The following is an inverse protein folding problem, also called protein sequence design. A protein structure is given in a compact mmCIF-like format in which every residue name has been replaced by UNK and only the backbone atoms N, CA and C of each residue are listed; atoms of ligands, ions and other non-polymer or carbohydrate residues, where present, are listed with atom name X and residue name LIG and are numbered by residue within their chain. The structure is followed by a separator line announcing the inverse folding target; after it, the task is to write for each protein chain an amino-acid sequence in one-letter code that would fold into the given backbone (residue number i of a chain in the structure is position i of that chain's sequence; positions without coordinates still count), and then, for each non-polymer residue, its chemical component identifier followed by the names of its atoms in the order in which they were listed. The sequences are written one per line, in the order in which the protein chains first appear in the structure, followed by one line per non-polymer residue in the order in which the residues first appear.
data_IF_442340283628
#
_entry.id   IF_442340283628
#
_cell.length_a   1.000
_cell.length_b   1.000
_cell.length_c   1.000
_cell.angle_alpha   90.00
_cell.angle_beta   90.00
_cell.angle_gamma   90.00
#
_symmetry.space_group_name_H-M   'P 1'
#
loop_
_entity.id
_entity.type
_entity.pdbx_description
1 polymer ?
#
# COMPACT_ATOMS: atom_id res chain seq x y z
N UNK A 1 8.09 -10.93 7.31
CA UNK A 1 7.60 -9.56 6.71
C UNK A 1 8.01 -8.29 6.42
N UNK A 2 7.70 -8.25 4.99
CA UNK A 2 8.48 -7.07 4.39
C UNK A 2 7.36 -5.77 5.45
N UNK A 3 6.18 -5.67 5.19
CA UNK A 3 5.80 -4.54 6.00
C UNK A 3 5.89 -4.19 7.00
N UNK A 4 6.31 -5.33 7.98
CA UNK A 4 6.89 -4.88 9.22
C UNK A 4 8.19 -4.29 9.41
N UNK A 5 8.96 -4.98 8.34
CA UNK A 5 10.21 -4.27 8.25
C UNK A 5 9.99 -2.82 7.20
N UNK A 6 9.28 -2.74 6.99
CA UNK A 6 8.74 -1.00 6.45
C UNK A 6 8.40 -0.21 7.65
N UNK A 7 7.71 -0.62 8.49
CA UNK A 7 7.20 0.18 9.68
C UNK A 7 8.15 -0.05 10.49
N UNK A 8 9.53 -0.58 10.54
CA UNK A 8 10.49 -0.67 11.56
C UNK A 8 11.55 0.55 11.15
N UNK A 9 12.11 0.46 9.75
CA UNK A 9 12.24 1.80 9.29
C UNK A 9 11.69 2.81 9.42
N UNK A 10 10.53 3.03 9.22
CA UNK A 10 10.18 4.33 9.04
C UNK A 10 10.03 4.83 10.75
N UNK A 11 9.81 3.84 11.75
CA UNK A 11 9.67 4.42 12.87
C UNK A 11 11.16 4.49 13.52
N UNK A 12 12.00 3.88 13.21
CA UNK A 12 13.68 3.76 13.35
C UNK A 12 13.92 3.26 14.66
N UNK A 13 13.20 2.02 14.65
CA UNK A 13 13.00 1.12 15.87
C UNK A 13 14.28 0.79 15.67
N UNK A 14 14.82 0.65 16.97
CA UNK A 14 16.35 -0.04 17.11
C UNK A 14 16.43 -1.54 17.57
N UNK A 15 15.20 -2.04 17.91
CA UNK A 15 15.14 -3.35 18.24
C UNK A 15 15.37 -4.56 16.81
N UNK A 16 15.44 -3.66 15.80
CA UNK A 16 15.68 -3.90 14.14
C UNK A 16 16.81 -3.99 13.83
N UNK A 17 17.53 -4.80 13.14
CA UNK A 17 18.73 -4.57 12.67
C UNK A 17 19.01 -5.32 11.32
N UNK A 18 19.18 -4.45 10.15
CA UNK A 18 19.04 -4.89 8.74
C UNK A 18 20.77 -5.18 8.44
N UNK A 19 20.41 -6.48 7.93
CA UNK A 19 21.80 -6.52 7.74
C UNK A 19 21.91 -7.47 6.04
N UNK A 20 22.11 -6.23 5.23
CA UNK A 20 22.53 -6.91 3.25
C UNK A 20 23.54 -7.67 3.18
N UNK A 21 23.51 -8.99 2.56
CA UNK A 21 24.16 -10.09 2.29
C UNK A 21 25.21 -9.63 1.43
N UNK A 22 24.62 -9.06 0.48
CA UNK A 22 25.46 -9.02 -0.96
C UNK A 22 27.04 -8.24 -0.78
N UNK A 23 27.52 -7.94 -2.10
CA UNK A 23 29.41 -7.61 -1.82
C UNK A 23 28.82 -6.44 -1.77
N UNK A 24 29.90 -5.53 -1.58
CA UNK A 24 30.12 -3.77 -0.92
C UNK A 24 29.58 -3.14 -1.63
N UNK A 25 30.04 -3.59 -3.39
CA UNK A 25 29.07 -2.68 -4.46
C UNK A 25 28.08 -2.90 -4.89
N UNK A 26 27.64 -3.82 -4.58
CA UNK A 26 26.15 -3.87 -4.30
C UNK A 26 25.20 -2.80 -3.39
N UNK A 27 25.89 -3.06 -2.14
CA UNK A 27 25.53 -2.02 -0.82
C UNK A 27 25.70 -0.70 -1.26
N UNK A 28 26.80 -0.41 -1.96
CA UNK A 28 26.82 0.66 -2.02
C UNK A 28 26.12 1.71 -3.08
N UNK A 29 25.69 1.02 -3.92
CA UNK A 29 24.50 1.53 -5.31
C UNK A 29 23.68 1.68 -4.64
N UNK A 30 22.71 1.02 -4.03
CA UNK A 30 21.80 1.16 -3.01
C UNK A 30 21.56 -0.01 -2.10
N UNK A 31 20.89 0.60 -0.41
CA UNK A 31 20.72 -0.53 0.10
C UNK A 31 19.79 -0.16 1.37
N UNK A 32 18.74 -0.72 2.46
CA UNK A 32 18.02 -0.15 2.72
C UNK A 32 18.77 0.48 3.87
N UNK A 33 17.88 2.02 4.66
CA UNK A 33 18.23 2.75 4.97
C UNK A 33 18.70 2.07 6.75
N UNK A 34 19.93 2.64 7.00
CA UNK A 34 20.61 2.05 8.30
C UNK A 34 20.96 0.67 8.29
N UNK A 35 21.01 -0.09 7.17
CA UNK A 35 21.09 -1.60 7.30
C UNK A 35 22.85 -1.12 7.30
N UNK A 36 23.69 -2.25 7.75
CA UNK A 36 24.73 -3.05 7.84
C UNK A 36 25.30 -4.21 6.65
N UNK A 37 26.61 -3.91 6.28
CA UNK A 37 26.78 -4.85 5.33
C UNK A 37 27.55 -5.88 5.75
N UNK A 38 26.90 -7.20 5.38
CA UNK A 38 28.15 -8.21 6.25
C UNK A 38 27.72 -9.46 4.79
N UNK A 39 28.44 -9.00 3.74
CA UNK A 39 28.55 -10.31 2.84
C UNK A 39 28.67 -11.78 3.31
N UNK A 40 27.60 -12.65 1.93
CA UNK A 40 27.54 -13.54 2.32
C UNK A 40 28.62 -14.89 2.75
N UNK A 41 29.68 -14.21 2.30
CA UNK A 41 30.92 -15.04 2.51
C UNK A 41 31.71 -14.54 3.58
N UNK A 42 31.53 -13.30 4.35
CA UNK A 42 31.57 -13.00 5.89
C UNK A 42 31.03 -13.36 6.66
N UNK A 43 30.23 -14.16 6.82
CA UNK A 43 29.07 -14.34 7.64
C UNK A 43 29.20 -15.29 9.15
N UNK A 44 30.21 -16.22 8.95
CA UNK A 44 31.24 -16.92 9.68
C UNK A 44 32.50 -16.31 10.15
N UNK A 45 32.96 -14.82 9.93
CA UNK A 45 34.10 -14.13 10.46
C UNK A 45 33.48 -14.21 12.16
N UNK A 46 34.71 -14.33 12.34
CA UNK A 46 34.53 -13.99 14.44
C UNK A 46 34.26 -12.56 14.55
N UNK A 47 34.93 -11.86 13.64
CA UNK A 47 34.24 -10.20 13.47
C UNK A 47 32.91 -9.94 13.53
N UNK A 48 32.24 -10.61 12.71
CA UNK A 48 30.87 -10.54 12.36
C UNK A 48 30.10 -11.43 13.86
N UNK A 49 30.33 -12.38 14.89
CA UNK A 49 29.49 -12.95 15.74
C UNK A 49 28.80 -11.81 16.51
N UNK A 50 29.13 -10.58 17.22
CA UNK A 50 29.08 -10.16 18.31
C UNK A 50 27.54 -8.96 17.50
N UNK A 51 27.70 -9.00 15.87
CA UNK A 51 26.78 -7.98 15.07
C UNK A 51 24.95 -9.20 14.85
N UNK A 52 25.52 -10.62 14.60
CA UNK A 52 24.69 -11.73 14.19
C UNK A 52 24.20 -12.51 15.19
N UNK A 53 25.11 -12.64 16.42
CA UNK A 53 24.43 -13.55 17.80
C UNK A 53 23.72 -12.37 18.77
N UNK A 54 22.69 -12.02 18.12
CA UNK A 54 22.36 -10.93 19.25
C UNK A 54 20.91 -11.01 19.98
N UNK A 55 21.23 -11.10 21.45
CA UNK A 55 19.81 -11.59 21.86
C UNK A 55 18.55 -10.55 22.13
N UNK A 56 19.16 -9.29 21.54
CA UNK A 56 18.18 -7.79 21.98
C UNK A 56 17.45 -7.69 21.22
N UNK A 57 18.41 -7.61 19.80
CA UNK A 57 18.40 -7.08 18.63
C UNK A 57 17.43 -8.39 17.57
N UNK A 58 16.77 -7.96 16.64
CA UNK A 58 16.18 -8.61 15.98
C UNK A 58 16.60 -8.68 14.38
N UNK A 59 17.53 -9.33 14.01
CA UNK A 59 18.49 -8.93 12.55
C UNK A 59 17.61 -9.75 11.64
N UNK A 60 17.49 -8.88 10.14
CA UNK A 60 16.98 -9.39 9.25
C UNK A 60 17.98 -9.39 7.83
N UNK A 61 18.31 -10.56 7.67
CA UNK A 61 19.12 -10.88 6.49
C UNK A 61 17.90 -10.66 4.77
N UNK A 62 19.11 -9.27 4.07
CA UNK A 62 18.26 -9.76 2.89
C UNK A 62 19.61 -9.28 1.50
N UNK A 63 18.71 -9.40 0.49
CA UNK A 63 19.98 -9.60 -0.52
C UNK A 63 18.87 -8.93 -1.78
N UNK A 64 19.40 -9.02 -3.19
CA UNK A 64 18.40 -8.75 -4.06
C UNK A 64 17.11 -9.71 -4.37
N UNK A 65 17.25 -11.17 -3.86
CA UNK A 65 15.81 -11.90 -3.55
C UNK A 65 16.06 -12.39 -2.21
N UNK A 66 15.70 -13.63 -1.99
CA UNK A 66 15.66 -14.47 -0.86
C UNK A 66 17.39 -15.53 -0.37
N UNK A 67 17.50 -15.80 -2.01
CA UNK A 67 18.38 -16.59 -1.76
C UNK A 67 19.31 -16.86 -0.76
N UNK A 68 20.31 -15.61 -1.01
CA UNK A 68 21.15 -15.80 -0.24
C UNK A 68 21.59 -15.02 1.22
N UNK A 69 20.11 -14.48 1.33
CA UNK A 69 19.69 -14.07 2.62
C UNK A 69 19.50 -15.31 3.61
N UNK A 70 18.31 -16.77 3.14
CA UNK A 70 18.16 -17.48 3.39
C UNK A 70 19.47 -18.79 3.62
N UNK A 71 20.46 -18.41 2.78
CA UNK A 71 21.90 -18.90 3.33
C UNK A 71 22.59 -18.39 4.61
N UNK A 72 22.43 -16.91 4.49
CA UNK A 72 23.18 -16.66 5.74
C UNK A 72 22.40 -17.17 7.15
N UNK A 73 20.45 -16.82 6.82
CA UNK A 73 19.91 -17.60 7.97
C UNK A 73 20.43 -18.46 7.92
N UNK A 74 20.52 -19.66 7.45
CA UNK A 74 20.61 -21.14 7.83
C UNK A 74 21.96 -21.04 8.28
N UNK A 75 23.23 -20.44 8.35
CA UNK A 75 24.24 -20.73 8.58
C UNK A 75 24.54 -20.23 9.95
N UNK A 76 23.73 -18.62 10.46
CA UNK A 76 23.29 -18.74 11.48
C UNK A 76 22.94 -19.40 12.50
N UNK A 77 21.63 -20.25 12.17
CA UNK A 77 21.11 -21.19 12.84
C UNK A 77 21.80 -22.56 13.06
N UNK A 78 22.95 -22.84 11.95
CA UNK A 78 23.76 -23.77 12.74
C UNK A 78 24.76 -23.33 13.87
N UNK A 79 25.26 -21.70 13.69
CA UNK A 79 26.10 -21.61 14.84
C UNK A 79 24.65 -21.17 16.09
N UNK A 80 23.39 -21.79 16.24
CA UNK A 80 22.83 -21.36 17.44
C UNK A 80 22.16 -20.16 17.74
N UNK A 81 22.63 -19.09 16.81
CA UNK A 81 21.99 -17.96 16.83
C UNK A 81 20.24 -17.87 16.49
N UNK A 82 19.85 -17.08 17.32
CA UNK A 82 18.33 -17.48 17.56
C UNK A 82 17.53 -16.15 16.75
N UNK A 83 17.67 -14.93 16.88
CA UNK A 83 17.34 -13.55 16.21
C UNK A 83 16.87 -13.24 15.16
N UNK A 84 17.42 -14.68 13.94
CA UNK A 84 17.74 -13.93 13.25
C UNK A 84 17.12 -14.32 11.63
N UNK A 85 16.21 -13.54 11.13
CA UNK A 85 15.12 -13.65 10.04
C UNK A 85 15.41 -13.00 8.86
N UNK A 86 14.65 -13.47 7.73
CA UNK A 86 15.04 -13.25 5.99
C UNK A 86 14.05 -12.06 5.86
N UNK A 87 14.02 -11.00 4.97
CA UNK A 87 13.52 -10.21 4.37
C UNK A 87 12.73 -11.28 3.36
N UNK A 88 11.63 -11.10 2.81
CA UNK A 88 10.97 -12.05 2.09
C UNK A 88 11.14 -12.11 1.19
N UNK A 89 11.52 -11.77 0.03
CA UNK A 89 11.35 -11.26 -1.38
C UNK A 89 12.38 -10.24 -1.79
N UNK A 90 13.29 -10.04 -0.94
CA UNK A 90 14.34 -9.11 -0.71
C UNK A 90 14.26 -7.90 -1.44
N UNK A 91 15.08 -7.16 -1.91
CA UNK A 91 15.04 -5.69 -2.61
C UNK A 91 13.84 -5.84 -4.03
N UNK A 92 14.25 -7.03 -4.77
CA UNK A 92 13.09 -6.74 -6.15
C UNK A 92 11.97 -6.55 -5.25
N UNK A 93 11.22 -7.36 -3.95
CA UNK A 93 9.80 -7.60 -3.83
C UNK A 93 9.71 -6.05 -2.74
N UNK A 94 10.87 -5.83 -2.41
CA UNK A 94 10.53 -4.26 -1.58
C UNK A 94 10.45 -3.03 -2.31
N UNK A 95 11.05 -3.29 -3.68
CA UNK A 95 11.36 -1.43 -4.22
C UNK A 95 9.75 -1.88 -5.20
N UNK A 96 9.38 -3.32 -5.61
CA UNK A 96 7.98 -3.17 -5.89
C UNK A 96 7.19 -3.21 -5.52
N UNK A 97 7.00 -3.41 -4.36
CA UNK A 97 5.64 -3.62 -2.99
C UNK A 97 5.91 -2.07 -1.81
N UNK A 98 7.08 -1.90 -1.64
CA UNK A 98 6.93 -1.01 -0.79
C UNK A 98 7.09 0.22 -1.32
N UNK A 99 7.80 0.08 -2.44
CA UNK A 99 8.81 1.42 -3.21
C UNK A 99 7.49 2.10 -4.13
N UNK A 100 7.58 1.44 -5.06
CA UNK A 100 6.94 1.78 -6.17
C UNK A 100 5.42 1.48 -5.72
N UNK A 101 4.58 0.96 -5.09
CA UNK A 101 2.91 0.50 -5.10
C UNK A 101 2.15 0.68 -6.24
N UNK A 102 2.42 -0.26 -7.28
CA UNK A 102 1.43 0.02 -7.97
C UNK A 102 0.13 0.18 -7.97
N UNK A 103 -0.73 1.58 -8.63
CA UNK A 103 -2.19 2.16 -8.16
C UNK A 103 -2.88 0.49 -8.84
N UNK A 104 -3.45 -0.03 -8.19
CA UNK A 104 -4.20 -0.92 -8.19
C UNK A 104 -4.92 -0.57 -9.52
N UNK A 105 -4.90 -1.33 -10.68
CA UNK A 105 -5.44 -1.10 -11.87
C UNK A 105 -7.28 -0.69 -11.32
N UNK A 106 -7.09 0.48 -12.35
CA UNK A 106 -8.78 1.08 -11.85
C UNK A 106 -9.97 0.66 -12.44
N UNK A 107 -10.40 -0.50 -11.54
CA UNK A 107 -11.71 -0.44 -10.66
C UNK A 107 -12.12 0.15 -9.85
N UNK A 108 -11.62 1.24 -9.76
CA UNK A 108 -12.19 2.21 -8.78
C UNK A 108 -13.89 2.19 -9.14
N UNK A 109 -14.88 2.13 -8.59
CA UNK A 109 -15.93 1.24 -8.23
C UNK A 109 -16.96 2.38 -9.52
N UNK A 110 -18.05 1.64 -9.16
CA UNK A 110 -19.09 2.66 -9.99
C UNK A 110 -19.22 3.72 -9.60
N UNK A 111 -19.18 3.93 -8.18
CA UNK A 111 -19.60 5.24 -7.17
C UNK A 111 -18.52 6.20 -7.62
N UNK A 112 -17.29 6.40 -8.31
CA UNK A 112 -16.60 7.22 -8.20
C UNK A 112 -17.28 7.95 -9.97
N UNK A 113 -17.96 7.25 -11.23
CA UNK A 113 -18.35 7.52 -12.20
C UNK A 113 -19.77 8.09 -11.59
N UNK A 114 -19.97 7.54 -10.91
CA UNK A 114 -21.77 7.83 -10.46
C UNK A 114 -21.52 9.63 -9.64
N UNK A 115 -20.29 10.15 -8.73
CA UNK A 115 -20.39 10.65 -8.43
C UNK A 115 -20.00 11.88 -9.52
N UNK A 116 -19.30 11.64 -10.24
CA UNK A 116 -18.67 12.72 -11.62
C UNK A 116 -19.88 12.57 -12.18
N UNK A 117 -21.12 11.73 -12.50
CA UNK A 117 -21.71 11.82 -13.71
C UNK A 117 -22.95 12.69 -12.52
N UNK A 118 -23.24 12.81 -11.11
CA UNK A 118 -24.12 13.42 -10.57
C UNK A 118 -23.71 14.69 -10.54
N UNK A 119 -22.30 15.03 -10.44
CA UNK A 119 -21.77 16.70 -9.80
C UNK A 119 -22.01 16.88 -11.44
N UNK A 120 -21.80 16.74 -12.52
CA UNK A 120 -21.55 17.05 -13.99
C UNK A 120 -23.46 17.17 -14.32
N UNK A 121 -24.40 16.40 -13.99
CA UNK A 121 -26.00 16.35 -14.02
C UNK A 121 -26.27 18.22 -12.58
N UNK A 122 -25.72 17.66 -11.65
CA UNK A 122 -25.97 18.77 -11.09
C UNK A 122 -25.45 20.38 -11.43
N UNK A 123 -24.66 20.53 -11.92
CA UNK A 123 -23.82 21.51 -12.64
C UNK A 123 -25.00 22.03 -13.67
N UNK A 124 -25.10 21.02 -14.64
CA UNK A 124 -26.26 21.23 -15.62
C UNK A 124 -27.22 22.19 -15.27
N UNK A 125 -28.21 21.37 -13.84
CA UNK A 125 -29.31 21.52 -13.28
C UNK A 125 -29.30 23.51 -13.09
N UNK A 126 -28.03 23.42 -12.02
CA UNK A 126 -27.97 24.57 -11.87
C UNK A 126 -27.15 25.64 -12.67
N UNK A 127 -27.51 25.41 -13.82
CA UNK A 127 -27.36 26.51 -14.89
C UNK A 127 -25.73 26.74 -15.03
N UNK A 128 -24.50 26.15 -14.60
CA UNK A 128 -23.42 26.19 -14.86
C UNK A 128 -22.89 24.96 -16.45
N UNK A 129 -22.79 25.45 -17.15
CA UNK A 129 -22.33 24.63 -18.08
C UNK A 129 -20.74 24.44 -18.36
N UNK A 130 -20.33 23.25 -18.15
CA UNK A 130 -18.74 23.37 -18.20
C UNK A 130 -17.92 23.64 -19.16
N UNK A 131 -18.56 23.58 -20.19
CA UNK A 131 -18.25 23.64 -21.86
C UNK A 131 -17.77 25.40 -21.91
N UNK A 132 -18.31 26.13 -21.07
CA UNK A 132 -17.66 27.83 -21.17
C UNK A 132 -16.45 28.34 -20.08
N UNK A 133 -15.65 27.49 -20.23
CA UNK A 133 -14.08 28.67 -19.50
C UNK A 133 -13.45 28.53 -21.24
N UNK A 134 -13.70 29.48 -21.55
CA UNK A 134 -12.50 30.78 -22.20
C UNK A 134 -13.87 31.22 -23.46
N UNK A 135 -14.30 32.08 -23.86
CA UNK A 135 -13.79 33.71 -24.39
C UNK A 135 -15.14 34.55 -24.36
N UNK A 136 -14.92 35.65 -23.26
CA UNK A 136 -15.09 36.99 -23.09
C UNK A 136 -16.57 37.06 -22.83
N UNK A 137 -16.62 38.41 -22.13
CA UNK A 137 -17.61 39.52 -22.13
C UNK A 137 -19.21 39.37 -22.07
N UNK A 138 -19.80 39.76 -20.92
CA UNK A 138 -20.74 40.71 -20.68
C UNK A 138 -22.45 39.79 -21.52
N UNK A 139 -23.35 39.60 -20.20
CA UNK A 139 -24.49 40.15 -20.00
C UNK A 139 -25.35 39.63 -19.52
N UNK A 140 -26.14 40.08 -18.24
CA UNK A 140 -27.63 39.73 -18.08
C UNK A 140 -27.71 38.58 -17.38
N UNK A 141 -28.42 38.94 -16.12
CA UNK A 141 -29.66 37.77 -15.16
C UNK A 141 -30.72 37.82 -15.75
N UNK A 142 -30.78 36.26 -15.98
CA UNK A 142 -32.77 36.49 -16.10
C UNK A 142 -32.52 34.74 -15.57
N UNK A 143 -33.59 34.56 -14.23
CA UNK A 143 -33.95 33.49 -14.00
C UNK A 143 -34.85 32.79 -14.44
N UNK A 144 -34.85 31.02 -14.44
CA UNK A 144 -36.14 30.35 -13.82
C UNK A 144 -36.27 28.81 -13.46
N UNK A 145 -36.71 28.92 -12.72
CA UNK A 145 -37.03 27.13 -11.93
C UNK A 145 -37.62 26.24 -12.82
N UNK A 146 -36.62 24.74 -12.84
CA UNK A 146 -37.57 23.53 -12.68
C UNK A 146 -37.27 22.23 -12.64
N UNK A 147 -37.49 21.60 -10.95
CA UNK A 147 -38.13 20.69 -11.00
C UNK A 147 -37.73 19.35 -11.36
N UNK A 148 -37.37 18.66 -10.07
CA UNK A 148 -36.22 17.33 -9.39
C UNK A 148 -37.69 16.53 -9.86
N UNK A 149 -37.46 15.33 -10.77
CA UNK A 149 -38.24 13.90 -10.35
C UNK A 149 -37.06 12.66 -9.59
N UNK A 150 -37.14 12.73 -8.41
CA UNK A 150 -36.84 11.20 -8.04
C UNK A 150 -37.54 9.82 -7.89
N UNK A 151 -37.34 8.61 -8.53
CA UNK A 151 -37.96 8.26 -7.82
C UNK A 151 -37.25 7.20 -6.42
N UNK A 152 -38.29 7.20 -5.40
CA UNK A 152 -38.17 6.72 -4.12
C UNK A 152 -39.02 5.64 -3.94
N UNK A 153 -38.74 4.12 -4.01
CA UNK A 153 -39.66 3.16 -3.87
C UNK A 153 -40.31 3.42 -2.09
N UNK A 154 -41.50 3.36 -1.53
CA UNK A 154 -41.65 2.75 -0.88
C UNK A 154 -42.60 1.75 -0.36
N UNK A 155 -41.73 1.06 0.93
CA UNK A 155 -42.67 -0.02 1.51
C UNK A 155 -44.33 0.73 2.58
N UNK A 156 -44.89 -0.19 2.10
CA UNK A 156 -45.74 -0.73 3.71
C UNK A 156 -47.60 -1.54 3.32
N UNK A 157 -47.60 -2.82 3.83
CA UNK A 157 -48.43 -3.17 4.43
C UNK A 157 -50.11 -3.00 4.43
N UNK A 158 -50.93 -3.98 3.67
CA UNK A 158 -52.17 -4.61 4.48
C UNK A 158 -53.24 -4.02 4.95
N UNK A 159 -54.82 -4.70 4.01
CA UNK A 159 -55.97 -4.94 5.05
C UNK A 159 -56.99 -5.61 4.34
N UNK A 160 -57.71 -6.59 4.94
CA UNK A 160 -58.85 -7.52 4.17
C UNK A 160 -59.96 -6.79 3.96
N UNK A 161 -61.05 -7.48 3.19
CA UNK A 161 -62.48 -8.32 3.38
C UNK A 161 -62.58 -8.91 1.65
N UNK A 162 -63.33 -10.04 1.89
CA UNK A 162 -64.71 -10.11 1.83
C UNK A 162 -65.01 -11.45 1.10
N UNK A 163 -65.82 -12.60 1.88
CA UNK A 163 -66.95 -13.01 1.37
C UNK A 163 -66.89 -14.48 0.98
N UNK A 164 -67.39 -15.49 1.78
CA UNK A 164 -67.26 -16.89 1.38
C UNK A 164 -68.32 -17.35 0.29
N UNK A 165 -68.23 -19.06 0.20
CA UNK A 165 -69.36 -19.82 -0.65
C UNK A 165 -69.48 -21.20 0.02
N UNK A 166 -70.70 -21.85 0.22
CA UNK A 166 -70.69 -23.43 -0.16
C UNK A 166 -70.50 -24.51 0.78
#
# INVERSE_FOLDING_TARGET
MPEEVASSIVQKDPSYQLIDVRNADEFAKFSLPGAINIPLESIMNEENIDLLNQDVKTNIFYSNGSLQANEAWMLTRQLGYKNNYVLMGGLNYWVESIMNPQKPSSVSSDEEMAKYNYQKAAGRALGSDPSAINSDSSSVIQTNTVKSTVPKTESKKKKKVSGGCS
#
